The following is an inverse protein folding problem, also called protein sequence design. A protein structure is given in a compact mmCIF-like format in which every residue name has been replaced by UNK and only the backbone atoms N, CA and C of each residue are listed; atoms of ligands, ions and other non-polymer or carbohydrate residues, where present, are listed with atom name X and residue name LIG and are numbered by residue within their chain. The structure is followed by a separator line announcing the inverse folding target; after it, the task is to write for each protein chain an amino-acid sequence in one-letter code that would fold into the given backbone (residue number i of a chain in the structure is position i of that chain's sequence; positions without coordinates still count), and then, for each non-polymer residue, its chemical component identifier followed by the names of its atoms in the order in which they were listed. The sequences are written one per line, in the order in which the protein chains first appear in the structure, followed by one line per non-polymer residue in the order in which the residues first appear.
data_IF_884823329832
#
_entry.id   IF_884823329832
#
_cell.length_a   1.000
_cell.length_b   1.000
_cell.length_c   1.000
_cell.angle_alpha   90.00
_cell.angle_beta   90.00
_cell.angle_gamma   90.00
#
_symmetry.space_group_name_H-M   'P 1'
#
loop_
_entity.id
_entity.type
_entity.pdbx_description
1 polymer ?
#
# COMPACT_ATOMS: atom_id res chain seq x y z
N UNK A 1 -2.52 -28.32 -17.46
CA UNK A 1 -2.07 -27.23 -17.49
C UNK A 1 -3.15 -26.35 -18.46
N UNK A 2 -4.17 -25.88 -17.56
CA UNK A 2 -4.75 -24.45 -18.43
C UNK A 2 -4.00 -23.33 -17.69
N UNK A 3 -3.05 -22.59 -18.25
CA UNK A 3 -2.63 -21.19 -17.47
C UNK A 3 -3.89 -20.36 -17.11
N UNK A 4 -3.68 -19.92 -15.92
CA UNK A 4 -4.98 -18.86 -16.26
C UNK A 4 -4.94 -17.73 -17.02
N UNK A 5 -6.12 -17.01 -17.84
CA UNK A 5 -5.81 -16.85 -19.12
C UNK A 5 -5.06 -15.56 -18.72
N UNK A 6 -4.04 -15.04 -19.27
CA UNK A 6 -4.00 -13.72 -19.31
C UNK A 6 -2.45 -13.49 -19.48
N UNK A 7 -1.50 -13.89 -18.77
CA UNK A 7 -0.33 -13.26 -18.20
C UNK A 7 0.46 -14.49 -19.28
N UNK A 8 1.23 -13.62 -20.44
CA UNK A 8 2.21 -14.79 -21.36
C UNK A 8 3.70 -15.18 -20.69
N UNK A 9 3.63 -14.59 -19.86
CA UNK A 9 4.71 -15.01 -19.04
C UNK A 9 4.93 -15.45 -18.17
N UNK A 10 5.98 -16.74 -16.97
CA UNK A 10 5.84 -16.43 -15.84
C UNK A 10 6.31 -15.49 -15.15
N UNK A 11 6.05 -14.68 -14.16
CA UNK A 11 6.42 -14.03 -13.53
C UNK A 11 7.88 -14.31 -12.70
N UNK A 12 9.04 -13.65 -12.68
CA UNK A 12 10.30 -14.07 -12.05
C UNK A 12 10.13 -13.06 -10.73
N UNK A 13 9.63 -12.12 -10.22
CA UNK A 13 9.80 -11.54 -9.21
C UNK A 13 8.19 -11.31 -8.41
N UNK A 14 8.71 -11.54 -7.35
CA UNK A 14 6.87 -11.36 -6.24
C UNK A 14 6.14 -9.94 -7.09
N UNK A 15 5.35 -9.55 -7.50
CA UNK A 15 4.34 -8.30 -7.92
C UNK A 15 3.27 -8.72 -6.92
N UNK A 16 3.25 -7.37 -5.97
CA UNK A 16 2.77 -7.38 -4.66
C UNK A 16 2.28 -5.75 -3.98
N UNK A 17 1.38 -5.59 -3.40
CA UNK A 17 1.00 -4.49 -2.82
C UNK A 17 0.83 -4.95 -1.06
N UNK A 18 0.75 -3.36 -0.89
CA UNK A 18 0.29 -3.16 0.90
C UNK A 18 -1.09 -3.04 0.95
N UNK A 19 -1.24 -3.79 2.47
CA UNK A 19 -2.96 -3.92 2.72
C UNK A 19 -2.77 -3.09 3.83
N UNK A 20 -3.55 -2.06 3.73
CA UNK A 20 -3.96 -1.50 5.27
C UNK A 20 -4.44 -2.43 6.36
N UNK A 21 -4.78 -1.67 7.59
CA UNK A 21 -5.13 -2.53 8.58
C UNK A 21 -6.58 -2.49 8.47
N UNK A 22 -7.26 -1.01 7.93
CA UNK A 22 -8.55 -1.15 7.74
C UNK A 22 -9.48 -1.56 6.84
N UNK A 23 -8.31 -3.01 6.00
CA UNK A 23 -9.15 -3.80 5.13
C UNK A 23 -9.29 -5.63 5.47
N UNK A 24 -8.28 -5.28 6.72
CA UNK A 24 -8.17 -6.87 7.44
C UNK A 24 -9.43 -6.99 8.26
N UNK A 25 -10.43 -8.33 8.51
CA UNK A 25 -11.18 -8.38 9.19
C UNK A 25 -11.35 -9.69 9.72
N UNK A 26 -11.79 -10.27 10.42
CA UNK A 26 -11.89 -11.41 11.26
C UNK A 26 -12.44 -12.66 10.45
N UNK A 27 -12.31 -13.73 10.83
CA UNK A 27 -13.82 -14.68 10.33
C UNK A 27 -15.18 -14.34 11.31
N UNK A 28 -16.21 -14.36 10.24
CA UNK A 28 -17.20 -13.68 10.54
C UNK A 28 -17.93 -12.03 10.42
N UNK A 29 -17.08 -11.26 10.47
CA UNK A 29 -16.82 -10.35 10.04
C UNK A 29 -16.92 -9.85 8.87
N UNK A 30 -18.15 -8.88 8.44
CA UNK A 30 -18.75 -8.25 7.32
C UNK A 30 -17.71 -7.75 6.17
N UNK A 31 -18.40 -8.16 5.18
CA UNK A 31 -17.24 -7.55 4.00
C UNK A 31 -18.82 -6.50 3.57
N UNK A 32 -17.70 -5.29 3.91
CA UNK A 32 -18.91 -4.04 3.58
C UNK A 32 -18.72 -3.93 1.86
N UNK A 33 -20.02 -4.08 1.34
CA UNK A 33 -19.95 -3.37 -0.15
C UNK A 33 -20.38 -1.79 0.03
N UNK A 34 -20.26 -1.14 -1.66
CA UNK A 34 -21.16 0.57 -1.18
C UNK A 34 -22.44 -0.43 -1.52
N UNK A 35 -24.04 0.78 -1.45
CA UNK A 35 -25.32 0.51 -2.39
C UNK A 35 -24.75 0.62 -3.66
N UNK A 36 -25.04 -1.11 -4.32
CA UNK A 36 -25.23 -0.29 -5.79
C UNK A 36 -25.89 -1.11 -6.82
N UNK A 37 -26.91 -0.83 -7.43
CA UNK A 37 -27.56 -1.93 -8.09
C UNK A 37 -26.79 -3.23 -9.05
N UNK A 38 -25.52 -2.84 -9.20
CA UNK A 38 -24.84 -3.74 -9.93
C UNK A 38 -23.66 -3.68 -8.87
N UNK A 39 -23.07 -5.08 -8.68
CA UNK A 39 -21.64 -5.50 -7.57
C UNK A 39 -20.90 -5.76 -9.20
N UNK A 40 -19.54 -4.99 -9.00
CA UNK A 40 -18.48 -5.48 -10.23
C UNK A 40 -17.53 -5.77 -9.55
N UNK A 41 -16.83 -6.90 -9.40
CA UNK A 41 -15.75 -7.52 -8.41
C UNK A 41 -15.69 -8.40 -8.10
N UNK A 42 -15.07 -9.15 -6.99
CA UNK A 42 -15.15 -10.97 -6.83
C UNK A 42 -13.88 -11.25 -5.78
N UNK A 43 -13.95 -12.51 -4.92
CA UNK A 43 -12.73 -13.22 -4.59
C UNK A 43 -12.24 -14.03 -4.20
N UNK A 44 -10.97 -14.45 -3.71
CA UNK A 44 -10.24 -15.52 -4.17
C UNK A 44 -9.46 -15.91 -2.60
N UNK A 45 -9.35 -17.58 -2.28
CA UNK A 45 -8.66 -17.35 -1.40
C UNK A 45 -7.10 -17.55 -1.73
N UNK A 46 -6.09 -17.19 -0.95
CA UNK A 46 -5.36 -17.26 -1.28
C UNK A 46 -4.42 -18.02 0.35
N UNK A 47 -3.12 -18.87 0.00
CA UNK A 47 -2.55 -18.95 0.71
C UNK A 47 -1.48 -17.73 1.56
N UNK A 48 -1.69 -17.31 2.97
CA UNK A 48 -0.51 -16.56 3.13
C UNK A 48 0.05 -16.78 4.37
N UNK A 49 1.29 -16.57 4.25
CA UNK A 49 2.44 -17.05 4.82
C UNK A 49 3.12 -15.46 6.15
N UNK A 50 2.83 -16.41 7.68
CA UNK A 50 3.58 -15.51 8.25
C UNK A 50 4.23 -15.32 8.79
N UNK A 51 5.34 -14.54 8.90
CA UNK A 51 6.49 -14.72 9.16
C UNK A 51 6.54 -15.01 10.79
N UNK A 52 7.56 -15.57 11.24
CA UNK A 52 7.79 -15.51 13.22
C UNK A 52 9.36 -15.42 13.46
N UNK A 53 10.47 -15.45 12.23
CA UNK A 53 11.62 -14.62 13.06
C UNK A 53 12.30 -13.97 11.89
N UNK A 54 12.11 -12.72 12.01
CA UNK A 54 12.44 -11.65 11.29
C UNK A 54 13.85 -11.49 10.74
N UNK A 55 13.96 -10.52 9.53
CA UNK A 55 15.50 -10.85 8.80
C UNK A 55 15.21 -9.60 7.47
N UNK A 56 16.57 -9.63 7.29
CA UNK A 56 16.62 -9.04 6.29
C UNK A 56 18.23 -9.65 5.21
N UNK A 57 17.94 -9.63 3.75
CA UNK A 57 18.73 -9.95 3.09
C UNK A 57 18.60 -11.86 3.16
N UNK A 58 17.43 -12.49 3.59
CA UNK A 58 17.07 -13.81 3.65
C UNK A 58 17.72 -14.28 2.22
N UNK A 59 18.40 -15.75 2.76
CA UNK A 59 18.78 -16.33 1.71
C UNK A 59 17.72 -17.12 1.67
N UNK A 60 17.43 -17.40 0.27
CA UNK A 60 16.03 -18.78 -0.46
C UNK A 60 16.39 -19.56 0.55
N UNK A 61 17.60 -20.27 0.60
CA UNK A 61 17.58 -21.99 1.68
C UNK A 61 17.20 -21.90 3.15
N UNK A 62 17.34 -20.28 3.87
CA UNK A 62 17.10 -19.96 4.86
C UNK A 62 15.19 -19.63 5.35
N UNK A 63 14.79 -19.33 4.34
CA UNK A 63 13.37 -18.78 3.89
C UNK A 63 12.58 -19.52 4.68
N UNK A 64 12.18 -20.56 4.85
CA UNK A 64 10.92 -21.59 5.60
C UNK A 64 11.06 -21.55 6.98
N UNK A 65 12.60 -21.39 7.27
CA UNK A 65 13.09 -21.07 8.75
C UNK A 65 12.36 -20.16 9.40
N UNK A 66 12.13 -18.73 8.67
CA UNK A 66 11.76 -17.48 9.19
C UNK A 66 10.08 -17.28 9.12
N UNK A 67 9.36 -18.94 8.81
CA UNK A 67 7.98 -18.46 8.59
C UNK A 67 7.58 -19.70 10.19
N UNK A 68 6.67 -18.85 10.37
CA UNK A 68 5.59 -19.15 11.86
C UNK A 68 4.85 -20.35 11.59
N UNK A 69 4.15 -20.04 10.14
CA UNK A 69 3.12 -20.66 9.85
C UNK A 69 2.38 -20.06 8.39
N UNK A 70 0.61 -20.96 8.23
CA UNK A 70 -0.37 -20.36 7.23
C UNK A 70 -1.20 -20.46 7.76
N UNK A 71 -1.94 -18.98 6.95
CA UNK A 71 -3.38 -18.45 7.26
C UNK A 71 -4.06 -18.51 6.07
N UNK A 72 -4.90 -18.31 5.90
CA UNK A 72 -6.09 -17.90 4.20
C UNK A 72 -6.38 -16.60 4.31
N UNK A 73 -6.14 -16.09 3.23
CA UNK A 73 -6.71 -14.42 3.02
C UNK A 73 -7.72 -14.97 2.33
N UNK A 74 -9.05 -13.77 2.00
CA UNK A 74 -9.09 -13.83 1.07
C UNK A 74 -9.08 -12.24 0.44
N UNK A 75 -8.69 -12.35 -0.81
CA UNK A 75 -8.41 -11.28 -2.01
C UNK A 75 -9.39 -10.70 -2.60
N UNK A 76 -10.36 -9.47 -1.56
CA UNK A 76 -11.51 -9.54 -2.71
C UNK A 76 -11.36 -7.99 -3.00
N UNK A 77 -11.86 -7.69 -3.94
CA UNK A 77 -12.08 -6.94 -5.13
C UNK A 77 -13.40 -6.07 -5.53
N UNK A 78 -13.34 -5.07 -6.13
CA UNK A 78 -15.24 -4.58 -6.38
C UNK A 78 -14.06 -3.10 -6.95
N UNK A 79 -14.90 -3.22 -7.95
CA UNK A 79 -14.45 -2.08 -8.86
C UNK A 79 -15.11 -0.58 -8.52
N UNK A 80 -14.32 0.25 -7.55
CA UNK A 80 -14.54 1.40 -6.49
C UNK A 80 -13.96 2.26 -7.51
N UNK A 81 -12.65 2.45 -7.36
CA UNK A 81 -11.58 3.06 -7.97
C UNK A 81 -11.84 3.71 -9.44
N UNK A 82 -11.76 2.07 -9.88
CA UNK A 82 -12.37 2.17 -11.43
C UNK A 82 -13.85 2.51 -12.07
N UNK A 83 -14.75 3.08 -11.31
CA UNK A 83 -15.66 3.51 -11.41
C UNK A 83 -15.42 5.20 -11.46
N UNK A 84 -14.86 5.86 -11.09
CA UNK A 84 -13.94 7.24 -11.07
C UNK A 84 -12.46 7.06 -12.27
N UNK A 85 -12.46 5.98 -12.27
CA UNK A 85 -11.42 6.46 -13.52
C UNK A 85 -12.02 6.06 -14.90
N UNK A 86 -12.96 5.18 -15.51
CA UNK A 86 -13.70 4.86 -16.29
C UNK A 86 -14.37 5.84 -16.84
N UNK A 87 -14.56 6.99 -15.89
CA UNK A 87 -15.41 7.78 -16.34
C UNK A 87 -14.74 9.00 -17.24
N UNK A 88 -13.20 8.40 -17.16
CA UNK A 88 -12.31 9.46 -17.99
C UNK A 88 -12.07 9.17 -19.38
N UNK A 89 -11.68 9.52 -20.09
CA UNK A 89 -10.84 9.59 -21.39
C UNK A 89 -10.06 8.62 -21.52
N UNK A 90 -9.91 7.51 -22.39
CA UNK A 90 -8.97 6.53 -22.68
C UNK A 90 -7.35 7.98 -23.89
N UNK A 91 -6.52 7.76 -23.74
CA UNK A 91 -5.52 6.15 -23.33
C UNK A 91 -5.53 6.59 -21.54
N UNK A 92 -5.56 4.83 -20.64
CA UNK A 92 -5.02 5.05 -19.89
C UNK A 92 -3.23 5.12 -19.27
N UNK A 93 -2.74 5.96 -19.06
CA UNK A 93 -1.34 5.40 -18.24
C UNK A 93 -0.87 4.26 -17.17
N UNK A 94 -0.07 4.04 -17.00
CA UNK A 94 0.54 2.27 -16.11
C UNK A 94 -0.04 3.00 -15.06
N UNK A 95 -0.24 3.94 -14.47
CA UNK A 95 -0.67 4.03 -12.85
C UNK A 95 -2.09 3.62 -12.79
N UNK A 96 -2.97 3.79 -13.84
CA UNK A 96 -4.52 3.42 -13.86
C UNK A 96 -4.68 1.96 -14.02
N UNK A 97 -3.72 1.55 -14.38
CA UNK A 97 -3.88 -0.17 -14.15
C UNK A 97 -3.45 -0.74 -13.04
N UNK A 98 -2.09 -0.22 -11.98
CA UNK A 98 -1.93 -0.37 -10.78
C UNK A 98 -3.05 -0.08 -10.32
N UNK A 99 -3.66 1.03 -10.11
CA UNK A 99 -4.73 1.57 -8.89
C UNK A 99 -5.84 0.72 -9.28
N UNK A 100 -6.68 0.47 -9.79
CA UNK A 100 -7.36 -0.04 -11.05
C UNK A 100 -7.57 -1.85 -10.30
N UNK A 101 -6.52 -2.27 -10.36
CA UNK A 101 -6.16 -3.78 -9.59
C UNK A 101 -5.51 -4.03 -8.21
N UNK A 102 -5.01 -2.98 -7.83
CA UNK A 102 -4.55 -2.48 -6.70
C UNK A 102 -5.46 -1.73 -5.18
N UNK A 103 -5.96 -0.48 -5.98
CA UNK A 103 -6.33 -0.04 -4.95
C UNK A 103 -7.84 -0.30 -4.24
N UNK A 104 -8.71 -0.80 -5.52
CA UNK A 104 -9.76 -1.27 -5.01
C UNK A 104 -9.89 -2.34 -4.00
N UNK A 105 -8.52 -3.31 -3.97
CA UNK A 105 -8.06 -4.01 -3.13
C UNK A 105 -8.18 -3.61 -1.53
N UNK A 106 -7.43 -2.16 -1.43
CA UNK A 106 -7.11 -1.63 -0.65
C UNK A 106 -8.71 -1.06 0.38
N UNK A 107 -9.25 -1.22 -0.32
CA UNK A 107 -10.74 -0.35 0.18
C UNK A 107 -11.09 -1.53 2.21
N UNK A 108 -12.21 -0.71 2.84
CA UNK A 108 -11.98 -1.44 3.89
C UNK A 108 -12.67 -2.55 3.91
N UNK A 109 -12.54 -3.69 5.17
CA UNK A 109 -12.75 -5.07 4.71
C UNK A 109 -12.67 -5.82 3.01
N UNK A 110 -11.25 -5.60 2.89
CA UNK A 110 -11.51 -6.09 1.82
C UNK A 110 -9.96 -7.56 1.83
N UNK A 111 -10.09 -7.91 3.08
CA UNK A 111 -8.67 -8.50 3.43
C UNK A 111 -9.32 -9.26 4.52
N UNK A 112 -10.26 -10.30 4.82
CA UNK A 112 -10.75 -11.22 5.58
C UNK A 112 -9.37 -12.16 5.69
N UNK A 113 -9.34 -12.23 7.13
CA UNK A 113 -7.75 -13.00 7.12
C UNK A 113 -7.68 -14.15 8.31
N UNK A 114 -8.10 -15.71 8.30
CA UNK A 114 -7.74 -16.94 9.14
C UNK A 114 -8.08 -18.09 8.88
N UNK A 115 -9.24 -18.75 9.21
CA UNK A 115 -9.09 -18.67 10.60
C UNK A 115 -8.78 -19.01 11.60
N UNK A 116 -7.27 -19.75 11.64
CA UNK A 116 -6.29 -20.27 12.27
C UNK A 116 -4.98 -19.93 11.25
N UNK A 117 -3.87 -19.53 12.15
CA UNK A 117 -2.42 -19.75 11.72
C UNK A 117 -2.23 -21.10 12.22
N UNK A 118 -1.98 -22.00 11.08
CA UNK A 118 -1.57 -23.36 10.99
C UNK A 118 0.21 -23.63 11.28
N UNK A 119 0.32 -24.28 11.94
CA UNK A 119 2.12 -24.67 11.78
C UNK A 119 2.61 -25.07 10.56
N UNK A 120 3.83 -25.33 9.78
CA UNK A 120 4.51 -25.84 9.18
C UNK A 120 4.08 -27.43 9.43
N UNK A 121 4.24 -28.21 10.69
CA UNK A 121 4.04 -29.25 10.83
C UNK A 121 2.70 -29.91 10.66
N UNK A 122 2.14 -29.06 10.89
CA UNK A 122 0.58 -29.34 11.05
C UNK A 122 -0.05 -29.70 9.42
N UNK A 123 0.20 -28.47 8.79
CA UNK A 123 0.17 -28.26 7.31
C UNK A 123 0.86 -29.25 6.39
N UNK A 124 2.10 -29.78 6.63
CA UNK A 124 2.52 -30.91 6.00
C UNK A 124 3.04 -30.13 4.95
N UNK A 125 2.74 -30.53 3.67
CA UNK A 125 3.39 -29.73 2.37
C UNK A 125 2.66 -28.68 1.14
N UNK A 126 3.68 -27.07 2.12
CA UNK A 126 2.15 -25.61 1.65
C UNK A 126 1.81 -25.85 -0.06
N UNK A 127 2.93 -26.53 -0.86
CA UNK A 127 2.44 -26.45 -2.34
C UNK A 127 1.54 -27.31 -2.86
N UNK A 128 1.08 -28.18 -1.66
CA UNK A 128 0.13 -29.46 -2.33
C UNK A 128 -1.61 -29.24 -1.44
N UNK A 129 -1.78 -28.40 -1.08
CA UNK A 129 -3.18 -28.35 -0.60
C UNK A 129 -4.31 -27.62 -1.96
N UNK A 130 -5.16 -28.60 -1.62
CA UNK A 130 -6.77 -27.96 -2.49
C UNK A 130 -7.06 -26.88 -1.95
N UNK A 131 -7.59 -26.19 -2.84
CA UNK A 131 -8.30 -24.83 -2.35
C UNK A 131 -9.87 -24.74 -2.92
N UNK A 132 -10.74 -24.47 -2.13
CA UNK A 132 -12.17 -24.16 -2.47
C UNK A 132 -12.58 -22.79 -2.46
N UNK A 133 -13.39 -22.15 -3.25
CA UNK A 133 -14.06 -20.91 -3.16
C UNK A 133 -15.04 -21.54 -3.20
N UNK A 134 -16.35 -20.71 -2.28
CA UNK A 134 -17.47 -20.60 -2.10
C UNK A 134 -18.57 -19.89 -1.79
N UNK A 135 -19.78 -20.12 -2.46
CA UNK A 135 -20.62 -18.82 -1.93
C UNK A 135 -21.94 -19.43 -1.58
N UNK A 136 -21.78 -18.89 -0.09
CA UNK A 136 -23.67 -19.58 0.88
C UNK A 136 -22.91 -21.37 0.19
N UNK A 137 -22.08 -21.59 0.77
CA UNK A 137 -22.55 -23.33 0.13
C UNK A 137 -22.11 -23.91 -0.71
N UNK A 138 -22.14 -23.23 -2.12
CA UNK A 138 -22.26 -23.10 -3.56
C UNK A 138 -20.79 -23.07 -3.79
N UNK A 139 -20.26 -24.36 -4.42
CA UNK A 139 -18.51 -24.40 -4.98
C UNK A 139 -18.76 -23.55 -6.24
N UNK A 140 -17.54 -22.36 -6.47
CA UNK A 140 -17.25 -21.35 -7.64
C UNK A 140 -16.69 -21.50 -7.95
N UNK A 141 -15.47 -22.06 -7.55
CA UNK A 141 -14.19 -22.61 -7.99
C UNK A 141 -13.47 -23.90 -7.47
N UNK A 142 -12.42 -24.54 -7.52
CA UNK A 142 -11.10 -25.37 -7.19
C UNK A 142 -10.28 -25.32 -7.68
N UNK A 143 -8.82 -25.00 -6.88
CA UNK A 143 -8.15 -24.82 -7.57
C UNK A 143 -6.35 -25.45 -6.21
N UNK A 144 -5.59 -25.31 -6.43
CA UNK A 144 -4.22 -25.76 -5.68
C UNK A 144 -3.47 -25.33 -6.02
N UNK A 145 -2.67 -24.86 -3.93
CA UNK A 145 -1.65 -23.60 -3.66
C UNK A 145 -0.48 -24.51 -4.69
N UNK A 146 -0.35 -25.46 -5.55
CA UNK A 146 0.94 -25.80 -6.51
C UNK A 146 0.92 -24.75 -7.54
N UNK A 147 -0.16 -24.53 -7.22
CA UNK A 147 -0.32 -23.27 -9.06
C UNK A 147 0.46 -22.04 -8.98
N UNK A 148 1.04 -21.34 -7.71
CA UNK A 148 1.84 -20.47 -7.32
C UNK A 148 3.06 -20.03 -8.34
N UNK A 149 2.66 -19.11 -9.32
CA UNK A 149 4.22 -18.92 -10.03
C UNK A 149 5.60 -18.59 -9.24
N UNK A 150 5.51 -18.13 -7.88
CA UNK A 150 6.61 -18.26 -7.20
C UNK A 150 6.56 -18.31 -6.00
N UNK A 151 7.51 -19.29 -5.60
CA UNK A 151 7.45 -20.03 -4.14
C UNK A 151 7.58 -19.12 -2.92
N UNK A 152 7.16 -19.09 -2.18
CA UNK A 152 7.29 -18.50 -0.61
C UNK A 152 8.89 -18.15 -0.14
N UNK A 153 9.98 -19.11 -0.38
CA UNK A 153 11.25 -18.85 -0.16
C UNK A 153 11.67 -17.69 -1.00
N UNK A 154 11.27 -17.91 -2.59
CA UNK A 154 11.75 -16.80 -3.20
C UNK A 154 11.53 -15.32 -2.98
N UNK A 155 9.88 -15.24 -2.54
CA UNK A 155 8.88 -14.36 -1.92
C UNK A 155 10.12 -14.05 -0.65
N UNK A 156 10.09 -14.55 0.24
CA UNK A 156 10.46 -14.31 1.53
C UNK A 156 12.05 -13.35 1.35
N UNK A 157 12.71 -14.06 0.62
CA UNK A 157 14.14 -14.03 0.18
C UNK A 157 13.92 -12.41 -0.70
N UNK A 158 13.27 -11.94 -1.71
CA UNK A 158 12.97 -11.25 -2.75
C UNK A 158 12.99 -9.73 -1.76
N UNK A 159 11.43 -10.07 -0.74
CA UNK A 159 11.08 -8.86 0.07
C UNK A 159 11.99 -8.74 0.93
N UNK A 160 12.87 -9.52 1.58
CA UNK A 160 13.85 -9.44 2.61
C UNK A 160 15.00 -8.34 2.25
N UNK A 161 15.42 -8.41 0.85
CA UNK A 161 16.37 -8.17 0.23
C UNK A 161 16.59 -6.71 -0.19
N UNK A 162 15.89 -6.21 0.50
CA UNK A 162 15.31 -4.00 0.13
C UNK A 162 14.66 -3.93 1.42
N UNK A 163 13.55 -4.68 2.54
CA UNK A 163 13.10 -4.26 3.51
C UNK A 163 13.14 -5.06 4.59
N UNK A 164 12.96 -5.06 5.68
CA UNK A 164 13.12 -5.50 6.71
C UNK A 164 11.74 -6.76 7.02
N UNK A 165 11.61 -7.67 7.16
CA UNK A 165 11.10 -8.19 7.49
C UNK A 165 10.69 -8.37 8.95
N UNK A 166 9.56 -8.48 9.75
CA UNK A 166 9.45 -8.79 10.82
C UNK A 166 8.31 -9.79 11.62
N UNK A 167 8.80 -10.56 12.87
CA UNK A 167 7.60 -11.30 13.15
C UNK A 167 6.08 -10.98 13.09
N UNK A 168 5.51 -11.38 12.40
CA UNK A 168 3.65 -10.95 12.38
C UNK A 168 3.47 -10.44 10.90
N UNK A 169 4.74 -10.20 10.07
CA UNK A 169 4.54 -9.88 8.64
C UNK A 169 3.83 -10.89 7.63
N UNK A 170 2.40 -10.50 7.65
CA UNK A 170 1.55 -11.35 6.37
C UNK A 170 2.18 -10.93 4.65
N UNK A 171 2.72 -12.48 4.01
CA UNK A 171 2.97 -12.17 2.86
C UNK A 171 1.35 -13.33 2.25
N UNK A 172 0.68 -12.54 1.32
CA UNK A 172 -0.21 -13.15 0.61
C UNK A 172 0.67 -13.48 -0.71
N UNK A 173 0.65 -14.49 -1.18
CA UNK A 173 1.26 -15.61 -2.11
C UNK A 173 0.54 -15.60 -3.18
N UNK A 174 -0.79 -14.37 -3.74
CA UNK A 174 -1.70 -14.59 -5.07
C UNK A 174 -2.60 -15.23 -4.95
N UNK A 175 -3.82 -15.04 -6.01
CA UNK A 175 -4.66 -16.15 -6.33
C UNK A 175 -4.44 -17.36 -6.87
N UNK A 176 -5.11 -18.03 -5.87
CA UNK A 176 -5.14 -19.20 -6.86
C UNK A 176 -6.54 -19.94 -7.39
N UNK A 177 -6.27 -19.97 -8.66
CA UNK A 177 -7.23 -20.43 -9.72
C UNK A 177 -7.61 -19.53 -10.39
N UNK A 178 -9.32 -19.38 -10.46
CA UNK A 178 -9.74 -18.53 -11.17
C UNK A 178 -9.75 -16.82 -10.81
N UNK A 179 -9.33 -16.02 -11.33
CA UNK A 179 -8.85 -15.16 -10.90
C UNK A 179 -9.91 -13.62 -11.16
N UNK A 180 -10.75 -13.41 -9.48
CA UNK A 180 -11.48 -12.72 -9.76
C UNK A 180 -12.98 -13.56 -9.58
N UNK A 181 -13.38 -14.33 -8.77
CA UNK A 181 -14.54 -14.90 -8.85
C UNK A 181 -15.80 -13.97 -8.63
N UNK A 182 -16.61 -14.24 -9.59
CA UNK A 182 -17.20 -12.59 -9.93
C UNK A 182 -18.59 -13.15 -8.35
N UNK A 183 -18.87 -11.88 -8.05
CA UNK A 183 -20.04 -11.41 -7.03
C UNK A 183 -21.07 -11.85 -7.91
N UNK A 184 -22.31 -12.04 -7.65
CA UNK A 184 -23.83 -12.30 -8.18
C UNK A 184 -24.08 -10.95 -8.03
N UNK A 185 -24.78 -11.05 -10.04
CA UNK A 185 -25.18 -9.31 -10.40
C UNK A 185 -25.96 -8.20 -9.50
N UNK A 186 -26.73 -9.29 -8.63
CA UNK A 186 -27.68 -8.99 -7.64
C UNK A 186 -27.44 -8.81 -5.99
N UNK A 187 -27.08 -8.38 -5.06
CA UNK A 187 -27.28 -8.22 -3.79
C UNK A 187 -27.83 -9.81 -2.88
N UNK A 188 -27.57 -10.11 -2.51
CA UNK A 188 -28.06 -11.71 -2.18
C UNK A 188 -27.71 -11.10 -0.60
N UNK A 189 -29.33 -11.12 -0.11
CA UNK A 189 -29.47 -11.06 1.91
C UNK A 189 -28.92 -12.42 2.12
N UNK A 190 -27.93 -11.93 3.20
CA UNK A 190 -27.39 -13.30 4.14
C UNK A 190 -26.28 -13.70 3.16
N UNK A 191 -25.88 -13.22 2.09
CA UNK A 191 -24.61 -13.82 1.60
C UNK A 191 -23.41 -14.07 2.35
N UNK A 192 -22.45 -15.36 2.34
CA UNK A 192 -21.80 -15.46 3.06
C UNK A 192 -20.52 -15.97 1.67
N UNK A 193 -19.22 -15.38 1.44
CA UNK A 193 -18.25 -15.99 0.97
C UNK A 193 -17.15 -16.73 1.70
N UNK A 194 -16.82 -17.99 0.79
CA UNK A 194 -16.23 -18.74 2.07
C UNK A 194 -14.65 -19.24 1.06
N UNK A 195 -13.62 -19.41 1.80
CA UNK A 195 -12.29 -19.24 1.50
C UNK A 195 -11.87 -20.46 2.01
N UNK A 196 -11.60 -21.97 1.18
CA UNK A 196 -11.58 -23.33 1.88
C UNK A 196 -9.94 -22.91 1.72
N UNK A 197 -8.58 -23.36 2.20
CA UNK A 197 -7.91 -24.30 1.64
C UNK A 197 -7.42 -25.56 2.80
N UNK A 198 -7.24 -26.64 1.86
CA UNK A 198 -7.22 -27.62 2.88
C UNK A 198 -5.58 -27.72 4.09
N UNK A 199 -6.36 -28.34 5.33
CA UNK A 199 -5.64 -28.03 6.30
C UNK A 199 -5.66 -26.92 7.04
N UNK A 200 -6.26 -25.74 6.27
CA UNK A 200 -6.18 -24.44 6.87
C UNK A 200 -7.25 -23.93 7.33
N UNK A 201 -8.34 -24.86 6.98
CA UNK A 201 -10.07 -25.00 7.39
C UNK A 201 -10.91 -23.63 6.20
N UNK A 202 -11.70 -23.16 6.95
CA UNK A 202 -13.03 -22.13 6.10
C UNK A 202 -12.76 -20.93 6.83
N UNK A 203 -12.49 -19.63 5.73
CA UNK A 203 -12.44 -18.80 6.12
C UNK A 203 -13.89 -18.20 5.61
N UNK A 204 -15.41 -17.84 6.55
CA UNK A 204 -16.34 -17.80 5.87
C UNK A 204 -16.42 -16.08 6.30
N UNK A 205 -17.24 -15.26 5.47
CA UNK A 205 -17.25 -13.44 6.09
C UNK A 205 -18.88 -13.35 5.20
N UNK A 206 -19.67 -12.64 5.96
CA UNK A 206 -20.92 -12.60 5.40
C UNK A 206 -20.76 -10.78 4.68
N UNK A 207 -21.65 -11.00 3.28
CA UNK A 207 -20.91 -9.43 2.99
C UNK A 207 -22.67 -8.83 3.13
N UNK A 208 -22.35 -7.18 3.65
CA UNK A 208 -22.99 -6.38 3.77
C UNK A 208 -23.22 -5.20 2.77
N UNK A 209 -24.16 -4.58 3.08
CA UNK A 209 -23.67 -3.11 1.73
C UNK A 209 -24.36 -2.18 2.83
N UNK A 210 -23.73 -0.97 2.64
CA UNK A 210 -23.87 0.40 2.93
C UNK A 210 -25.25 0.84 2.41
N UNK A 211 -25.82 1.55 3.38
CA UNK A 211 -27.21 2.41 3.26
C UNK A 211 -26.96 2.96 1.40
N UNK A 212 -27.84 3.22 0.56
CA UNK A 212 -27.89 3.85 -0.31
C UNK A 212 -28.24 5.57 0.26
N UNK A 213 -27.08 6.26 -0.02
CA UNK A 213 -26.67 7.40 -0.03
C UNK A 213 -28.01 8.32 -0.47
N UNK A 214 -28.16 9.02 0.30
CA UNK A 214 -29.20 10.32 0.67
C UNK A 214 -28.62 11.39 -0.78
N UNK A 215 -29.36 11.87 -1.31
CA UNK A 215 -28.84 12.61 -2.37
C UNK A 215 -28.14 14.04 -1.90
N UNK A 216 -27.03 13.87 -2.23
CA UNK A 216 -25.62 15.70 -1.73
C UNK A 216 -25.10 15.37 -0.49
N UNK A 217 -24.99 14.53 0.51
CA UNK A 217 -24.27 14.07 1.62
C UNK A 217 -23.36 13.25 1.58
N UNK A 218 -21.77 13.67 2.10
CA UNK A 218 -21.08 12.90 2.22
C UNK A 218 -21.47 11.53 3.31
N UNK A 219 -21.72 10.40 3.15
CA UNK A 219 -21.98 9.49 4.11
C UNK A 219 -21.13 9.28 5.05
N UNK A 220 -21.01 9.79 6.04
CA UNK A 220 -20.50 9.30 7.77
C UNK A 220 -20.69 7.73 7.79
N UNK A 221 -19.75 6.91 7.50
CA UNK A 221 -20.27 5.77 7.38
C UNK A 221 -20.37 5.32 9.01
N UNK A 222 -21.66 5.19 9.35
CA UNK A 222 -22.31 4.21 10.50
C UNK A 222 -21.36 3.56 11.21
N UNK A 223 -20.88 3.80 12.48
CA UNK A 223 -19.55 3.38 13.45
C UNK A 223 -19.58 1.95 13.41
N UNK A 224 -20.43 1.20 13.37
CA UNK A 224 -20.93 -0.19 13.24
C UNK A 224 -20.40 -0.83 11.70
N UNK A 225 -20.29 -0.14 10.93
CA UNK A 225 -19.78 -0.59 9.77
C UNK A 225 -18.40 -0.44 9.20
N UNK A 226 -17.57 0.88 10.15
CA UNK A 226 -16.51 0.46 10.48
C UNK A 226 -15.55 -0.60 10.21
N UNK A 227 -14.03 -0.51 9.79
CA UNK A 227 -13.74 -2.06 9.85
C UNK A 227 -13.31 -1.81 11.46
N UNK A 228 -13.13 -3.07 11.93
CA UNK A 228 -12.89 -3.82 13.42
C UNK A 228 -11.66 -2.74 13.83
N UNK A 229 -10.79 -2.81 13.07
CA UNK A 229 -9.75 -1.96 13.71
C UNK A 229 -9.88 -0.43 13.96
N UNK A 230 -10.96 -0.15 13.22
CA UNK A 230 -10.89 1.55 13.47
C UNK A 230 -11.89 1.65 14.60
N UNK A 231 -13.19 0.52 15.10
CA UNK A 231 -14.02 0.44 15.89
C UNK A 231 -13.50 0.61 16.95
N UNK A 232 -12.00 -0.30 17.23
CA UNK A 232 -11.53 -0.75 18.34
C UNK A 232 -10.39 1.21 19.02
N UNK A 233 -10.01 2.07 18.16
CA UNK A 233 -10.03 3.00 18.48
C UNK A 233 -11.44 4.15 18.63
N UNK A 234 -11.75 4.05 18.38
CA UNK A 234 -12.87 4.91 18.39
C UNK A 234 -13.66 4.99 19.75
N UNK A 235 -13.67 5.81 20.79
CA UNK A 235 -13.86 6.68 22.34
C UNK A 235 -12.80 5.83 23.06
N UNK A 236 -11.52 5.93 22.67
CA UNK A 236 -10.52 5.68 23.77
C UNK A 236 -9.59 6.56 23.09
N UNK A 237 -8.18 6.94 23.89
CA UNK A 237 -7.32 7.49 23.90
C UNK A 237 -6.28 7.78 22.72
N UNK A 238 -6.33 6.24 22.29
CA UNK A 238 -5.30 6.18 20.79
C UNK A 238 -6.38 6.46 19.26
N UNK A 239 -7.62 7.16 19.43
CA UNK A 239 -8.50 7.76 18.62
C UNK A 239 -8.00 8.78 18.17
N UNK A 240 -6.89 9.15 18.94
CA UNK A 240 -6.45 10.46 18.38
C UNK A 240 -4.95 10.63 19.11
N UNK A 241 -3.84 11.62 17.96
CA UNK A 241 -3.06 11.78 18.52
C UNK A 241 -2.98 13.77 19.24
N UNK A 242 -2.66 14.01 19.88
CA UNK A 242 -2.73 15.42 20.83
C UNK A 242 -2.27 15.99 20.04
N UNK A 243 -1.00 16.36 20.05
CA UNK A 243 -0.28 17.44 18.98
C UNK A 243 0.93 16.34 18.06
N UNK A 244 1.83 17.61 17.30
CA UNK A 244 2.81 16.82 16.88
C UNK A 244 3.70 16.77 17.35
N UNK A 245 4.02 17.40 18.78
CA UNK A 245 5.24 17.03 19.29
C UNK A 245 5.39 16.06 19.77
N UNK A 246 3.93 14.85 20.16
CA UNK A 246 3.89 13.44 20.83
C UNK A 246 3.92 12.53 19.76
N UNK A 247 3.79 12.79 18.66
CA UNK A 247 4.27 11.68 17.73
C UNK A 247 5.46 11.50 17.32
N UNK A 248 6.09 9.78 16.80
CA UNK A 248 7.32 9.52 16.10
C UNK A 248 6.94 8.43 14.86
N UNK A 249 7.71 8.85 14.28
CA UNK A 249 7.89 7.79 13.14
C UNK A 249 7.91 6.11 13.21
N UNK A 250 8.16 5.89 14.14
CA UNK A 250 8.20 4.61 15.15
C UNK A 250 6.63 5.09 15.33
N UNK A 251 5.62 5.37 15.32
CA UNK A 251 4.55 5.16 15.76
C UNK A 251 3.74 5.62 14.24
N UNK A 252 4.38 5.34 13.46
CA UNK A 252 3.68 5.23 11.56
C UNK A 252 3.04 4.21 11.69
N UNK A 253 1.41 4.22 11.50
CA UNK A 253 1.11 3.17 11.37
C UNK A 253 0.83 2.54 9.95
N UNK A 254 0.59 3.14 9.14
CA UNK A 254 0.70 3.30 7.42
C UNK A 254 0.88 4.54 6.99
N UNK A 255 1.89 3.55 5.56
CA UNK A 255 2.51 4.95 4.53
C UNK A 255 1.82 5.15 3.38
N UNK A 256 1.55 6.32 2.61
CA UNK A 256 0.71 6.64 1.65
C UNK A 256 1.43 7.30 0.72
N UNK A 257 2.22 6.69 -0.23
CA UNK A 257 2.86 7.54 -1.71
C UNK A 257 2.11 7.89 -2.92
N UNK A 258 2.10 9.14 -2.95
CA UNK A 258 1.12 9.84 -3.94
C UNK A 258 1.39 10.01 -4.99
N UNK A 259 1.20 9.93 -6.20
CA UNK A 259 2.00 9.83 -7.98
C UNK A 259 1.26 11.10 -8.35
N UNK A 260 2.36 11.33 -9.51
CA UNK A 260 1.57 12.58 -10.27
C UNK A 260 0.55 13.67 -9.85
N UNK A 261 0.98 14.19 -8.60
CA UNK A 261 0.05 15.23 -8.10
C UNK A 261 1.22 16.34 -8.28
N UNK A 262 1.83 16.96 -9.36
CA UNK A 262 2.70 18.26 -9.62
C UNK A 262 2.47 18.42 -11.46
N UNK A 263 3.00 19.46 -11.65
CA UNK A 263 2.88 20.27 -12.60
C UNK A 263 3.71 19.23 -13.91
N UNK A 264 4.55 18.68 -13.17
CA UNK A 264 5.72 17.75 -13.61
C UNK A 264 5.78 16.10 -14.27
N UNK A 265 4.59 16.23 -13.50
CA UNK A 265 4.25 14.22 -13.26
C UNK A 265 4.19 13.93 -15.04
N UNK A 266 4.23 14.10 -15.91
CA UNK A 266 3.97 13.96 -17.74
C UNK A 266 5.61 13.47 -18.01
N UNK A 267 6.29 14.44 -17.63
CA UNK A 267 7.96 14.11 -17.82
C UNK A 267 8.25 13.42 -16.80
N UNK A 268 8.24 13.26 -15.42
CA UNK A 268 8.83 12.44 -14.33
C UNK A 268 8.74 11.09 -14.20
N UNK A 269 7.52 10.95 -14.45
CA UNK A 269 6.98 9.73 -14.23
C UNK A 269 5.74 8.99 -14.97
N UNK A 270 5.97 9.98 -16.42
CA UNK A 270 4.65 9.31 -17.53
C UNK A 270 3.61 9.37 -16.90
N UNK A 271 3.19 9.95 -16.21
CA UNK A 271 1.73 10.22 -15.92
C UNK A 271 1.31 11.57 -16.21
N UNK A 272 -0.44 11.18 -17.03
CA UNK A 272 -1.25 11.81 -17.86
C UNK A 272 -1.92 12.65 -16.55
N UNK A 273 -1.84 14.17 -16.46
CA UNK A 273 -3.30 14.60 -15.61
C UNK A 273 -3.90 14.18 -14.76
N UNK A 274 -4.67 14.13 -14.62
CA UNK A 274 -6.00 13.41 -14.27
C UNK A 274 -7.18 14.42 -13.31
N UNK A 275 -8.13 14.56 -12.89
CA UNK A 275 -9.08 15.15 -12.42
C UNK A 275 -9.14 14.41 -10.61
N UNK A 276 -8.53 13.33 -10.73
CA UNK A 276 -8.52 13.32 -9.04
C UNK A 276 -7.13 12.65 -8.90
N UNK A 277 -6.76 12.24 -7.63
CA UNK A 277 -5.52 11.54 -6.56
C UNK A 277 -5.45 10.26 -7.39
N UNK A 278 -3.85 10.04 -7.25
CA UNK A 278 -3.28 8.40 -7.24
C UNK A 278 -2.53 8.30 -6.09
N UNK A 279 -2.54 7.18 -5.60
CA UNK A 279 -1.87 6.87 -4.62
C UNK A 279 -1.53 5.45 -4.31
N UNK A 280 -0.76 4.87 -3.38
CA UNK A 280 -0.48 3.33 -3.27
C UNK A 280 0.00 3.10 -1.91
N UNK A 281 -0.23 2.41 -0.73
CA UNK A 281 0.12 2.12 0.52
C UNK A 281 1.52 1.37 -0.48
N UNK A 282 2.64 1.95 0.66
CA UNK A 282 4.02 1.27 1.07
C UNK A 282 4.63 1.09 2.40
N UNK A 283 5.41 -0.22 2.27
CA UNK A 283 5.77 -0.31 4.29
C UNK A 283 6.08 0.97 4.93
N UNK A 284 5.24 0.65 6.06
CA UNK A 284 6.06 1.61 6.96
C UNK A 284 7.14 1.82 7.41
N UNK A 285 8.26 0.57 7.54
CA UNK A 285 9.51 0.46 7.29
C UNK A 285 10.45 1.08 5.84
N UNK A 286 9.45 1.32 5.71
CA UNK A 286 10.18 2.55 4.46
C UNK A 286 10.31 3.62 4.83
N UNK A 287 9.92 4.38 6.16
CA UNK A 287 10.08 5.54 6.66
C UNK A 287 11.09 5.50 7.67
N UNK A 288 11.97 6.59 7.81
CA UNK A 288 12.74 7.24 8.86
C UNK A 288 12.62 8.24 9.42
N UNK A 289 13.31 8.41 10.97
CA UNK A 289 13.20 9.91 11.35
C UNK A 289 14.29 10.72 10.81
N UNK A 290 14.22 11.89 11.09
CA UNK A 290 15.17 12.82 10.72
C UNK A 290 16.56 12.23 11.25
N UNK A 291 17.85 12.66 10.69
CA UNK A 291 19.16 11.98 11.00
C UNK A 291 19.76 10.64 10.72
N UNK A 292 18.64 9.60 10.35
CA UNK A 292 18.85 8.06 10.18
C UNK A 292 19.71 8.22 8.93
N UNK A 293 20.41 7.08 9.45
CA UNK A 293 21.51 6.45 8.88
C UNK A 293 21.05 5.37 7.61
N UNK A 294 20.27 5.73 6.36
CA UNK A 294 19.70 4.84 5.34
C UNK A 294 20.84 3.77 4.80
N UNK A 295 20.19 2.28 4.68
CA UNK A 295 21.56 1.56 4.62
C UNK A 295 20.79 1.71 3.03
N UNK A 296 21.61 1.76 1.76
CA UNK A 296 21.47 1.40 0.49
C UNK A 296 21.28 -0.41 0.47
N UNK A 297 20.68 -1.17 -0.23
CA UNK A 297 20.46 -2.46 -1.15
C UNK A 297 21.10 -2.39 -1.57
N UNK A 298 21.73 -3.70 -1.37
CA UNK A 298 23.24 -4.62 -2.21
C UNK A 298 22.94 -4.72 -3.90
N UNK A 299 21.88 -4.54 -3.78
CA UNK A 299 21.08 -4.53 -5.63
C UNK A 299 21.51 -3.20 -6.11
N UNK A 300 20.80 -1.88 -5.51
CA UNK A 300 20.55 -0.57 -5.77
C UNK A 300 21.71 -0.20 -6.40
N UNK A 301 22.05 0.11 -7.43
CA UNK A 301 23.40 0.90 -8.50
C UNK A 301 22.56 2.47 -9.25
N UNK A 302 21.12 2.25 -8.97
CA UNK A 302 21.09 3.54 -9.65
C UNK A 302 19.82 4.30 -8.85
N UNK A 303 19.76 5.21 -8.05
CA UNK A 303 19.67 6.08 -6.40
C UNK A 303 19.38 7.44 -7.14
N UNK A 304 18.03 8.06 -7.03
CA UNK A 304 18.39 9.43 -6.94
C UNK A 304 17.35 9.43 -5.51
N UNK A 305 17.62 11.13 -5.34
CA UNK A 305 17.01 11.66 -3.87
C UNK A 305 16.36 12.86 -4.32
N UNK A 306 14.70 13.26 -3.92
CA UNK A 306 13.97 14.12 -3.90
C UNK A 306 13.29 14.82 -2.30
N UNK A 307 12.89 15.90 -2.54
CA UNK A 307 12.05 16.66 -1.56
C UNK A 307 10.40 16.42 -1.89
N UNK A 308 9.93 16.11 -0.76
CA UNK A 308 8.57 16.17 -0.51
C UNK A 308 8.05 16.59 0.42
N UNK A 309 6.18 16.76 0.48
CA UNK A 309 5.69 17.22 1.58
C UNK A 309 4.84 16.04 1.94
N UNK A 310 4.98 15.90 3.39
CA UNK A 310 4.10 14.87 3.92
C UNK A 310 3.40 15.25 5.44
N UNK A 311 2.46 14.55 5.22
CA UNK A 311 1.35 15.18 6.43
C UNK A 311 1.03 13.92 7.58
N UNK A 312 0.99 13.76 8.27
CA UNK A 312 0.70 12.89 9.30
C UNK A 312 -0.79 12.93 9.82
N UNK A 313 -1.43 11.76 9.47
CA UNK A 313 -3.31 11.33 10.21
C UNK A 313 -2.85 11.69 11.79
N UNK A 314 -4.09 12.68 12.29
CA UNK A 314 -4.13 12.98 13.71
C UNK A 314 -4.97 12.28 14.37
N UNK A 315 -6.54 11.95 13.81
CA UNK A 315 -7.66 10.98 13.82
C UNK A 315 -8.31 9.86 12.84
N UNK A 316 -8.59 9.01 13.48
CA UNK A 316 -9.33 7.97 12.99
C UNK A 316 -10.34 8.70 12.08
N UNK A 317 -10.45 8.75 10.55
CA UNK A 317 -11.16 9.35 9.60
C UNK A 317 -11.59 8.53 8.49
N UNK A 318 -13.01 8.77 8.27
CA UNK A 318 -13.55 7.44 7.14
C UNK A 318 -14.40 8.77 6.18
N UNK A 319 -14.68 8.59 4.88
CA UNK A 319 -15.78 9.10 4.29
C UNK A 319 -15.77 10.86 4.67
N UNK A 320 -14.63 11.54 5.09
CA UNK A 320 -14.17 12.73 4.82
C UNK A 320 -15.06 13.49 4.04
N UNK A 321 -15.56 14.77 4.13
CA UNK A 321 -15.19 16.23 3.85
C UNK A 321 -14.13 16.46 3.85
N UNK A 322 -13.35 17.38 2.33
CA UNK A 322 -12.47 18.23 2.40
C UNK A 322 -12.15 18.92 3.76
N UNK A 323 -13.17 19.73 4.61
CA UNK A 323 -13.06 20.24 5.79
C UNK A 323 -12.47 19.35 6.65
N UNK A 324 -13.19 18.58 6.79
CA UNK A 324 -13.00 17.10 7.85
C UNK A 324 -12.10 16.52 7.51
N UNK A 325 -11.34 16.63 6.43
CA UNK A 325 -10.25 15.80 6.50
C UNK A 325 -9.06 17.12 6.59
N UNK A 326 -9.36 18.01 6.56
CA UNK A 326 -8.25 19.16 6.72
C UNK A 326 -8.13 19.00 8.00
N UNK A 327 -8.76 19.22 9.21
CA UNK A 327 -9.69 19.05 10.55
C UNK A 327 -8.43 17.64 11.19
N UNK A 328 -8.40 16.74 10.50
CA UNK A 328 -7.90 15.40 10.45
C UNK A 328 -6.30 15.16 10.36
N UNK A 329 -5.62 16.54 9.91
CA UNK A 329 -3.90 16.69 9.52
C UNK A 329 -3.64 16.98 10.95
N UNK A 330 -3.02 16.02 11.72
CA UNK A 330 -1.82 16.50 12.91
C UNK A 330 -1.05 17.26 12.84
N UNK A 331 -0.16 17.45 11.54
CA UNK A 331 1.25 18.24 10.92
C UNK A 331 1.35 17.91 9.10
N UNK A 332 2.51 18.48 9.03
CA UNK A 332 3.03 17.88 8.16
C UNK A 332 4.79 18.61 8.18
N UNK A 333 5.40 18.08 7.28
CA UNK A 333 6.79 17.77 7.45
C UNK A 333 7.54 17.82 6.21
N UNK A 334 8.66 18.11 5.92
CA UNK A 334 9.65 17.75 4.69
C UNK A 334 9.68 16.83 5.11
N UNK A 335 10.47 15.98 3.70
CA UNK A 335 10.75 14.43 3.32
C UNK A 335 11.54 14.35 2.26
N UNK A 336 12.73 13.81 2.89
CA UNK A 336 13.89 13.34 2.38
C UNK A 336 12.95 11.74 1.12
N UNK A 337 13.24 12.06 0.07
CA UNK A 337 12.88 10.88 -0.58
C UNK A 337 13.78 10.05 -1.35
N UNK A 338 14.18 9.24 -1.17
CA UNK A 338 15.30 8.12 -2.02
C UNK A 338 14.60 7.35 -2.93
N UNK A 339 14.52 7.32 -4.16
CA UNK A 339 14.37 6.17 -5.35
C UNK A 339 15.62 5.59 -5.77
N UNK A 340 15.28 3.89 -5.91
CA UNK A 340 16.02 3.21 -6.79
C UNK A 340 15.35 2.48 -8.06
N UNK A 341 15.76 3.28 -8.76
CA UNK A 341 15.48 2.51 -10.51
C UNK A 341 15.81 1.59 -10.56
N UNK A 342 17.14 1.17 -10.41
CA UNK A 342 18.08 -0.40 -10.34
C UNK A 342 16.74 -1.70 -10.65
N UNK A 343 15.55 -1.48 -9.94
CA UNK A 343 14.09 -2.31 -9.82
C UNK A 343 13.78 -2.67 -11.47
N UNK A 344 14.14 -1.69 -12.30
CA UNK A 344 13.62 -2.24 -13.57
C UNK A 344 14.95 -2.84 -14.35
N UNK A 345 15.72 -3.69 -13.45
CA UNK A 345 16.42 -5.06 -13.99
C UNK A 345 16.03 -6.13 -13.79
N UNK A 346 14.91 -6.00 -12.82
CA UNK A 346 14.11 -7.23 -12.05
C UNK A 346 12.86 -7.69 -13.17
N UNK A 347 12.79 -6.71 -14.72
CA UNK A 347 11.64 -6.98 -15.17
C UNK A 347 12.39 -7.79 -16.59
N UNK A 348 11.98 -8.77 -16.69
CA UNK A 348 12.45 -9.77 -18.06
C UNK A 348 11.28 -9.57 -18.90
N UNK A 349 11.49 -9.89 -20.04
CA UNK A 349 10.66 -9.52 -21.09
C UNK A 349 10.56 -11.13 -21.94
N UNK A 350 9.60 -11.54 -22.16
CA UNK A 350 8.49 -10.85 -22.19
C UNK A 350 7.90 -10.81 -21.21
N UNK A 351 7.38 -9.48 -20.86
CA UNK A 351 6.80 -8.65 -19.32
C UNK A 351 5.05 -8.35 -19.53
N UNK A 352 4.19 -8.61 -18.40
CA UNK A 352 3.00 -8.20 -18.66
C UNK A 352 3.45 -6.51 -18.12
N UNK A 353 2.20 -5.54 -18.74
CA UNK A 353 1.96 -4.51 -18.25
C UNK A 353 2.36 -4.03 -16.66
N UNK A 354 1.87 -4.40 -15.91
CA UNK A 354 1.97 -4.65 -14.11
C UNK A 354 3.34 -4.80 -14.07
N UNK A 355 4.40 -5.98 -14.39
CA UNK A 355 5.28 -6.42 -13.88
C UNK A 355 6.00 -5.16 -14.90
N UNK A 356 6.20 -4.47 -15.75
CA UNK A 356 6.79 -2.97 -16.01
C UNK A 356 6.89 -1.68 -15.41
N UNK A 357 5.89 -1.79 -14.81
CA UNK A 357 5.53 -0.75 -13.64
C UNK A 357 5.93 -0.89 -11.98
N UNK A 358 6.04 -2.66 -11.94
CA UNK A 358 6.52 -2.57 -10.36
C UNK A 358 7.74 -2.05 -9.73
N UNK A 359 9.09 -1.53 -11.08
CA UNK A 359 9.88 -0.72 -10.26
C UNK A 359 9.74 0.24 -9.52
N UNK A 360 8.92 1.61 -10.47
CA UNK A 360 8.40 2.41 -10.26
C UNK A 360 7.42 2.99 -8.29
N UNK A 361 7.10 1.81 -8.60
CA UNK A 361 6.40 1.52 -6.81
C UNK A 361 7.27 1.19 -6.08
N UNK A 362 7.94 -0.39 -6.01
CA UNK A 362 9.27 -0.71 -5.01
C UNK A 362 10.53 0.10 -5.25
N UNK A 363 10.95 1.09 -5.99
CA UNK A 363 12.05 2.14 -6.07
C UNK A 363 11.90 3.04 -4.70
N UNK A 364 10.73 3.11 -3.86
CA UNK A 364 10.20 3.89 -2.24
C UNK A 364 10.28 3.00 -1.38
N UNK A 365 10.64 1.60 -1.28
CA UNK A 365 10.16 0.50 -0.38
C UNK A 365 11.19 0.30 0.16
N UNK A 366 12.22 0.36 0.03
CA UNK A 366 13.58 0.16 0.85
C UNK A 366 13.48 0.47 1.98
N UNK A 367 13.96 0.19 3.38
CA UNK A 367 14.15 0.57 4.41
C UNK A 367 14.84 2.25 5.02
N UNK A 368 13.87 3.15 5.13
CA UNK A 368 14.09 4.26 5.57
C UNK A 368 14.83 5.19 4.48
N UNK A 369 14.06 4.94 3.05
CA UNK A 369 14.18 5.32 1.98
C UNK A 369 13.52 6.90 1.92
N UNK A 370 12.17 7.35 2.96
CA UNK A 370 11.63 8.14 3.36
C UNK A 370 11.95 8.81 4.43
N UNK A 371 12.64 9.83 4.62
CA UNK A 371 12.71 10.48 6.01
C UNK A 371 12.14 11.36 6.18
N UNK A 372 11.69 11.39 7.37
CA UNK A 372 10.23 12.65 7.36
C UNK A 372 10.83 13.41 8.86
N UNK A 373 10.78 14.70 8.55
CA UNK A 373 11.34 15.59 9.68
C UNK A 373 10.16 15.93 10.82
N UNK A 374 10.43 16.59 11.55
CA UNK A 374 9.59 17.56 12.77
C UNK A 374 7.95 18.25 12.23
N UNK A 375 7.53 17.07 12.52
CA UNK A 375 5.89 18.03 12.65
C UNK A 375 5.50 19.20 12.94
N UNK A 376 5.24 20.05 11.67
CA UNK A 376 4.76 21.41 11.85
C UNK A 376 2.85 21.31 12.08
N UNK A 377 2.48 21.86 12.99
CA UNK A 377 1.41 22.28 12.63
C UNK A 377 1.16 23.82 12.02
N UNK A 378 -0.05 23.37 10.83
CA UNK A 378 -0.24 24.40 9.68
C UNK A 378 -1.70 24.89 9.87
N UNK A 379 -2.05 25.71 9.53
CA UNK A 379 -3.72 26.41 9.11
C UNK A 379 -3.93 25.93 7.80
N UNK A 380 -4.67 25.14 7.80
CA UNK A 380 -5.06 24.92 6.19
C UNK A 380 -4.08 24.53 5.02
N UNK A 381 -3.69 25.68 4.18
CA UNK A 381 -3.15 25.52 2.90
C UNK A 381 -1.52 26.58 3.67
N UNK A 382 -1.79 26.53 4.70
CA UNK A 382 -0.45 27.44 4.98
C UNK A 382 1.27 26.68 4.66
N UNK A 383 1.01 25.62 4.41
CA UNK A 383 2.36 24.80 3.87
C UNK A 383 2.78 25.25 1.97
N UNK A 384 1.92 25.61 1.49
CA UNK A 384 1.59 26.32 -0.27
C UNK A 384 2.62 27.18 -0.20
N UNK A 385 3.24 27.46 -1.46
CA UNK A 385 4.30 28.68 -2.11
C UNK A 385 5.28 28.82 -0.99
N UNK A 386 5.86 27.34 -0.36
CA UNK A 386 7.06 27.66 -0.14
C UNK A 386 8.62 26.93 -0.87
N UNK A 387 9.47 27.26 -0.69
CA UNK A 387 10.25 26.88 -1.33
C UNK A 387 10.95 25.47 -0.50
N UNK A 388 10.65 24.20 -1.47
CA UNK A 388 11.58 22.80 -1.28
C UNK A 388 12.45 22.92 -1.92
N UNK A 389 13.84 22.32 -0.99
CA UNK A 389 14.73 22.12 -1.42
C UNK A 389 15.50 20.63 -1.40
N UNK A 390 16.22 20.12 -1.53
CA UNK A 390 16.87 18.90 -1.70
C UNK A 390 18.48 19.31 -1.52
N UNK A 391 19.45 18.83 -0.65
CA UNK A 391 20.81 18.92 -1.52
C UNK A 391 21.51 18.09 -0.89
N UNK A 392 22.60 17.16 -1.27
CA UNK A 392 23.37 16.06 -0.90
C UNK A 392 24.88 17.03 -1.51
N UNK A 393 25.78 16.58 -0.17
CA UNK A 393 27.13 16.87 -0.14
C UNK A 393 27.82 16.32 -1.36
N UNK A 394 28.90 17.39 -1.99
CA UNK A 394 29.43 16.14 -3.12
C UNK A 394 28.51 16.72 -4.34
N UNK A 395 27.22 16.38 -4.26
CA UNK A 395 26.59 16.60 -5.31
C UNK A 395 25.96 17.49 -5.82
N UNK A 396 25.48 18.17 -5.01
CA UNK A 396 24.61 19.40 -5.51
C UNK A 396 23.30 19.97 -4.89
N UNK A 397 22.27 20.82 -5.32
CA UNK A 397 21.25 21.15 -4.98
C UNK A 397 20.06 21.31 -5.46
N UNK A 398 19.04 21.01 -5.30
CA UNK A 398 18.07 21.61 -6.25
C UNK A 398 16.73 22.10 -5.79
N UNK A 399 15.85 23.26 -6.28
CA UNK A 399 14.93 23.91 -5.76
C UNK A 399 13.48 23.74 -6.56
N UNK A 400 12.71 23.71 -5.54
CA UNK A 400 10.90 23.62 -6.28
C UNK A 400 10.30 24.32 -5.71
N UNK A 401 9.19 24.37 -5.81
CA UNK A 401 7.88 25.27 -4.62
C UNK A 401 6.83 24.46 -4.69
N UNK A 402 6.02 24.21 -3.34
CA UNK A 402 5.30 23.74 -3.37
C UNK A 402 3.86 24.08 -3.55
N UNK A 403 3.56 24.98 -4.58
CA UNK A 403 2.75 25.31 -5.33
C UNK A 403 2.40 24.57 -6.44
N UNK A 404 3.34 23.64 -6.83
CA UNK A 404 3.33 23.04 -7.71
C UNK A 404 2.43 21.82 -7.28
N UNK A 405 2.19 21.50 -6.46
CA UNK A 405 1.25 20.48 -5.83
C UNK A 405 -0.45 20.88 -6.41
N UNK A 406 -0.86 20.21 -7.34
CA UNK A 406 -1.96 19.86 -7.92
C UNK A 406 -3.34 19.80 -6.65
N UNK A 407 -2.85 18.98 -5.87
CA UNK A 407 -4.48 18.43 -5.05
C UNK A 407 -3.65 19.48 -3.57
N UNK A 408 -4.41 19.48 -2.70
CA UNK A 408 -3.86 19.56 -1.55
C UNK A 408 -3.86 18.46 -0.49
N UNK A 409 -2.86 18.02 0.69
CA UNK A 409 -3.72 17.35 1.57
C UNK A 409 -5.05 16.77 1.84
N UNK A 410 -5.80 17.68 2.11
CA UNK A 410 -7.15 17.63 2.40
C UNK A 410 -7.99 17.24 1.59
N UNK A 411 -7.56 17.16 0.09
CA UNK A 411 -8.58 16.96 -0.97
C UNK A 411 -8.07 15.61 -1.03
N UNK A 412 -6.28 15.18 -1.11
CA UNK A 412 -6.03 14.24 -1.20
C UNK A 412 -6.87 12.74 -0.10
N UNK A 413 -6.85 13.01 1.55
CA UNK A 413 -7.35 12.37 2.44
C UNK A 413 -8.74 12.64 1.92
N UNK A 414 -9.56 13.10 2.01
CA UNK A 414 -11.31 13.40 1.42
C UNK A 414 -11.24 12.43 0.24
N UNK A 415 -10.42 12.17 -0.61
CA UNK A 415 -10.57 11.25 -1.81
C UNK A 415 -10.50 9.81 -1.25
N UNK A 416 -9.38 9.58 -0.90
CA UNK A 416 -8.36 8.22 -0.17
C UNK A 416 -9.70 7.67 1.28
N UNK A 417 -10.28 8.61 1.71
CA UNK A 417 -11.91 8.21 3.18
C UNK A 417 -12.74 7.88 2.26
N UNK A 418 -12.85 8.13 1.07
CA UNK A 418 -14.17 7.68 0.33
C UNK A 418 -14.24 6.06 0.78
N UNK A 419 -12.92 5.56 0.53
CA UNK A 419 -12.95 4.00 0.43
C UNK A 419 -11.84 3.34 1.39
N UNK A 420 -11.14 4.18 2.15
CA UNK A 420 -9.99 3.90 3.05
C UNK A 420 -9.88 4.60 4.03
N UNK A 421 -10.59 3.83 5.76
CA UNK A 421 -10.17 4.35 6.56
C UNK A 421 -8.64 4.74 7.08
N UNK A 422 -8.68 5.98 7.07
CA UNK A 422 -6.82 6.71 7.66
C UNK A 422 -7.38 6.36 9.20
N UNK A 423 -6.09 6.31 9.94
CA UNK A 423 -6.22 6.15 10.63
C UNK A 423 -5.08 7.11 11.81
N UNK A 424 -5.32 7.59 13.23
CA UNK A 424 -4.15 8.20 13.62
C UNK A 424 -2.57 7.89 13.70
N UNK A 425 -1.64 8.38 13.25
CA UNK A 425 -0.13 8.46 13.08
C UNK A 425 -0.25 7.71 11.32
N UNK A 426 -1.10 7.88 10.61
CA UNK A 426 -1.19 7.34 8.76
C UNK A 426 -0.32 8.54 8.12
N UNK A 427 0.73 8.28 7.77
CA UNK A 427 1.41 8.84 7.06
C UNK A 427 1.12 9.12 5.52
N UNK A 428 1.18 10.31 4.62
CA UNK A 428 1.07 10.43 3.64
C UNK A 428 1.95 11.14 2.66
N UNK A 429 2.33 11.33 1.86
CA UNK A 429 3.68 11.91 1.39
C UNK A 429 2.57 12.40 -0.38
N UNK A 430 2.87 13.96 -0.27
CA UNK A 430 2.22 14.39 -1.55
C UNK A 430 2.91 14.02 -2.71
N UNK A 431 4.17 13.38 -2.86
CA UNK A 431 4.64 13.03 -4.11
C UNK A 431 6.14 14.16 -4.48
N UNK A 432 7.01 13.85 -5.27
CA UNK A 432 8.67 14.72 -5.39
C UNK A 432 8.20 15.46 -6.29
N UNK A 433 8.36 16.68 -5.85
CA UNK A 433 8.53 17.81 -6.23
C UNK A 433 9.60 17.76 -7.41
N UNK A 434 9.67 18.56 -8.09
CA UNK A 434 10.91 19.20 -9.02
C UNK A 434 11.85 18.32 -9.41
N UNK A 435 12.92 18.20 -9.80
CA UNK A 435 13.81 17.55 -10.49
C UNK A 435 15.16 16.83 -9.27
N UNK A 436 15.22 15.56 -9.21
CA UNK A 436 15.97 15.04 -8.39
C UNK A 436 17.87 15.04 -8.44
N UNK A 437 18.13 14.86 -7.49
CA UNK A 437 19.70 14.58 -7.58
C UNK A 437 20.13 13.27 -7.73
N UNK A 438 20.32 13.20 -9.14
CA UNK A 438 20.83 11.75 -9.31
C UNK A 438 22.48 11.41 -8.46
N UNK A 439 22.63 10.46 -7.65
CA UNK A 439 23.52 10.05 -6.79
C UNK A 439 24.70 9.68 -7.21
N UNK A 440 25.76 9.31 -7.00
CA UNK A 440 27.03 8.52 -8.12
C UNK A 440 26.89 7.36 -7.64
N UNK A 441 27.31 6.48 -8.30
CA UNK A 441 27.62 4.85 -8.66
C UNK A 441 28.37 4.41 -7.29
N UNK A 442 29.31 5.31 -6.56
CA UNK A 442 29.94 5.28 -5.67
C UNK A 442 29.22 5.16 -3.94
N UNK A 443 28.26 5.44 -4.14
CA UNK A 443 26.71 5.20 -2.82
C UNK A 443 26.73 4.01 -2.73
N UNK A 444 26.52 3.46 -4.18
CA UNK A 444 26.38 1.82 -4.58
C UNK A 444 26.88 1.25 -3.69
N UNK A 445 28.58 1.76 -3.79
CA UNK A 445 29.73 0.88 -3.45
C UNK A 445 30.38 1.07 -2.03
N UNK A 446 29.49 1.52 -1.18
CA UNK A 446 30.00 1.71 0.58
C UNK A 446 30.53 3.22 0.53
N UNK A 447 30.70 4.04 -0.25
CA UNK A 447 30.43 5.51 0.02
C UNK A 447 29.53 6.18 0.85
N UNK A 448 29.89 6.40 2.02
CA UNK A 448 28.76 8.01 3.00
C UNK A 448 28.69 9.06 2.29
N UNK A 449 27.22 9.36 1.86
CA UNK A 449 26.93 10.83 1.34
C UNK A 449 25.87 11.16 3.13
N UNK A 450 26.13 12.02 2.83
CA UNK A 450 25.18 13.46 3.44
C UNK A 450 24.21 14.16 3.07
N UNK A 451 23.38 14.84 3.59
CA UNK A 451 22.32 15.25 2.60
C UNK A 451 20.99 15.76 3.65
N UNK A 452 20.60 17.08 2.94
CA UNK A 452 19.22 17.27 3.88
C UNK A 452 18.53 17.86 2.71
N UNK A 453 16.84 17.91 3.49
CA UNK A 453 15.57 17.99 2.43
C UNK A 453 14.79 18.95 3.60
N UNK A 454 14.65 20.41 3.08
CA UNK A 454 14.24 21.38 3.94
C UNK A 454 13.18 22.17 2.97
N UNK A 455 11.78 22.56 3.67
CA UNK A 455 10.59 22.79 3.26
C UNK A 455 10.76 24.67 4.34
N UNK A 456 10.60 25.64 3.47
CA UNK A 456 10.63 27.10 3.71
C UNK A 456 9.61 27.20 4.95
N UNK A 457 10.04 27.50 6.13
CA UNK A 457 8.86 27.67 7.38
C UNK A 457 8.60 26.23 8.20
N UNK A 458 8.75 25.41 7.33
CA UNK A 458 8.44 23.53 8.00
C UNK A 458 9.33 23.45 8.32
N UNK A 459 10.64 23.33 8.24
CA UNK A 459 11.65 23.09 9.29
C UNK A 459 12.46 22.18 8.07
N UNK A 460 13.63 21.11 8.51
CA UNK A 460 14.53 20.52 8.03
C UNK A 460 14.44 19.05 8.39
N UNK A 461 14.77 18.33 7.42
CA UNK A 461 15.44 16.87 7.22
C UNK A 461 16.63 16.84 6.63
N UNK A 462 17.68 15.68 7.55
CA UNK A 462 18.66 15.13 7.50
C UNK A 462 18.92 13.83 7.69
N UNK A 463 19.96 13.17 6.93
CA UNK A 463 19.93 11.76 5.93
C UNK A 463 21.67 11.68 5.89
N UNK A 464 22.04 10.31 6.16
CA UNK A 464 23.26 9.77 5.50
C UNK A 464 22.91 8.62 4.74
N UNK A 465 23.65 8.49 3.97
CA UNK A 465 23.28 7.07 2.74
C UNK A 465 24.61 6.37 3.25
N UNK A 466 24.90 5.30 3.39
CA UNK A 466 25.69 3.82 3.68
C UNK A 466 25.66 2.53 2.97
#
# INVERSE_FOLDING_TARGET
MAACAGSPAPQRVPAGHQRPQGAVIDPGEPIVLPYSARVSGGWNPELAVVIGTGGRDIPVSQAMAHVAGLTIVSDVTVDYFRRDMFAQPEPWDWFEDAMTSWGDKKSDSRFPMGPYLVTLDETGNPYDLLCYTRQSGYLRDRSHTGAMNIGIERTVSWLSSFRALHPGDVIHMGTMGYDGSPFPFEPLDGDVIESEIERLGVLRNPVTYLPKPESGRVDVAPVDLLPSAARALIGTPDESIPSPGTWSVDHARHFWTVFGNYSMADRKEGLTRRPYPRFLAAPNTALAADGAGVRIPLRAHTLTVGCELACVIGRVTSRASVEDAARAILGVAPMAVLRDSSFKDAVVEPASPQERHLPAVYARWADGFNVIGALTSVDGDAWRDKVCRIAVEGVGTVETNTADYLFSAAQMIAYITRYITLFPGDVLALGPLGDELVLPDAVSRGASLTGYAEIDGLGRVTFSLG
#
